data_IF_990576886851
#
_entry.id   IF_990576886851
#
_cell.length_a   1.000
_cell.length_b   1.000
_cell.length_c   1.000
_cell.angle_alpha   90.00
_cell.angle_beta   90.00
_cell.angle_gamma   90.00
#
_symmetry.space_group_name_H-M   'P 1'
#
loop_
_entity.id
_entity.type
_entity.pdbx_description
1 polymer ?
#
# COMPACT_ATOMS: atom_id res chain seq x y z
N UNK A 1 14.28 -14.97 -4.64
CA UNK A 1 14.38 -14.69 -5.96
C UNK A 1 14.02 -14.03 -7.03
N UNK A 2 14.13 -13.93 -7.66
CA UNK A 2 13.79 -12.56 -8.42
C UNK A 2 11.92 -13.27 -9.41
N UNK A 3 11.03 -12.26 -9.51
CA UNK A 3 10.02 -13.02 -9.65
C UNK A 3 9.84 -12.95 -11.23
N UNK A 4 9.42 -13.84 -11.79
CA UNK A 4 8.69 -13.93 -12.98
C UNK A 4 9.04 -13.18 -13.94
N UNK A 5 8.79 -12.71 -15.28
CA UNK A 5 8.11 -11.61 -15.74
C UNK A 5 6.96 -11.65 -15.63
N UNK A 6 5.86 -12.56 -15.70
CA UNK A 6 4.51 -12.84 -15.85
C UNK A 6 4.09 -12.23 -14.18
N UNK A 7 4.56 -12.56 -13.13
CA UNK A 7 4.21 -12.24 -11.71
C UNK A 7 4.70 -10.94 -11.22
N UNK A 8 5.51 -10.46 -11.91
CA UNK A 8 6.18 -8.76 -11.75
C UNK A 8 5.43 -8.01 -12.70
N UNK A 9 4.41 -8.19 -13.56
CA UNK A 9 3.62 -7.68 -14.39
C UNK A 9 2.00 -7.40 -13.73
N UNK A 10 1.84 -8.70 -13.09
CA UNK A 10 0.31 -9.20 -12.62
C UNK A 10 0.63 -8.27 -10.84
N UNK A 11 1.66 -8.37 -10.14
CA UNK A 11 1.74 -7.29 -9.54
C UNK A 11 2.34 -5.65 -9.52
N UNK A 12 2.66 -5.03 -10.25
CA UNK A 12 3.08 -3.79 -11.46
C UNK A 12 1.24 -3.42 -11.02
N UNK A 13 0.45 -4.58 -12.28
CA UNK A 13 -1.03 -3.96 -12.14
C UNK A 13 -1.32 -3.82 -10.63
N UNK A 14 -1.66 -4.79 -9.68
CA UNK A 14 -1.59 -4.63 -8.22
C UNK A 14 -1.55 -3.27 -7.74
N UNK A 15 -0.47 -2.72 -8.28
CA UNK A 15 0.18 -1.68 -7.21
C UNK A 15 -0.56 -0.52 -8.42
N UNK A 16 -0.76 -0.45 -9.47
CA UNK A 16 -1.45 1.16 -10.21
C UNK A 16 -2.36 0.98 -9.69
N UNK A 17 -3.46 -0.62 -9.82
CA UNK A 17 -4.75 -0.49 -9.47
C UNK A 17 -5.19 -0.06 -7.59
N UNK A 18 -3.86 0.06 -6.86
CA UNK A 18 -4.00 0.55 -5.46
C UNK A 18 -3.49 2.31 -5.43
N UNK A 19 -2.88 2.53 -6.02
CA UNK A 19 -2.74 4.12 -6.33
C UNK A 19 -4.00 4.85 -7.25
N UNK A 20 -4.60 4.15 -8.37
CA UNK A 20 -5.53 4.39 -9.01
C UNK A 20 -6.79 4.69 -7.77
N UNK A 21 -6.94 3.57 -7.52
CA UNK A 21 -8.33 3.47 -5.91
C UNK A 21 -7.66 4.28 -4.86
N UNK A 22 -6.78 4.75 -4.40
CA UNK A 22 -6.01 6.04 -3.51
C UNK A 22 -6.96 7.27 -4.26
N UNK A 23 -6.12 7.38 -5.05
CA UNK A 23 -6.37 8.70 -6.19
C UNK A 23 -7.70 8.86 -6.23
N UNK A 24 -8.83 8.10 -6.47
CA UNK A 24 -10.30 8.03 -6.51
C UNK A 24 -11.02 8.10 -5.17
N UNK A 25 -9.78 8.02 -4.09
CA UNK A 25 -10.43 7.84 -2.76
C UNK A 25 -11.93 6.22 -2.62
N UNK A 26 -11.58 5.26 -3.37
CA UNK A 26 -12.05 4.49 -3.68
C UNK A 26 -12.26 2.79 -2.91
N UNK A 27 -12.44 3.16 -1.32
CA UNK A 27 -12.22 2.15 -0.39
C UNK A 27 -12.74 0.88 -0.88
N UNK A 28 -13.65 0.35 -1.34
CA UNK A 28 -14.14 -1.08 -2.02
C UNK A 28 -12.94 -1.24 -2.67
N UNK A 29 -12.27 -0.16 -3.96
CA UNK A 29 -11.51 -0.58 -4.53
C UNK A 29 -10.21 -1.37 -4.08
N UNK A 30 -9.92 -0.28 -3.10
CA UNK A 30 -8.42 -0.95 -2.45
C UNK A 30 -9.05 -2.05 -1.29
N UNK A 31 -10.13 -2.43 -0.73
CA UNK A 31 -10.18 -3.41 -0.05
C UNK A 31 -10.19 -4.61 -0.78
N UNK A 32 -11.18 -4.55 -1.71
CA UNK A 32 -10.82 -5.92 -2.99
C UNK A 32 -9.29 -6.22 -3.85
N UNK A 33 -8.46 -4.81 -3.26
CA UNK A 33 -6.84 -5.92 -3.67
C UNK A 33 -6.05 -6.09 -2.11
N UNK A 34 -6.97 -6.64 -0.73
CA UNK A 34 -6.36 -7.47 0.57
C UNK A 34 -7.44 -8.33 0.47
N UNK A 35 -6.49 -9.83 0.77
CA UNK A 35 -7.14 -11.14 1.32
C UNK A 35 -8.47 -10.78 3.00
N UNK A 36 -9.28 -11.48 2.50
CA UNK A 36 -10.31 -11.79 3.69
C UNK A 36 -9.91 -12.22 4.61
N UNK A 37 -8.57 -12.85 4.59
CA UNK A 37 -8.08 -13.11 6.04
C UNK A 37 -8.20 -12.63 6.98
N UNK A 38 -9.02 -13.38 8.07
CA UNK A 38 -8.97 -12.24 9.00
C UNK A 38 -7.30 -11.74 9.80
N UNK A 39 -6.15 -12.25 9.61
CA UNK A 39 -4.97 -11.91 9.91
C UNK A 39 -4.53 -11.05 8.94
N UNK A 40 -4.79 -10.38 7.93
CA UNK A 40 -4.10 -9.01 6.95
C UNK A 40 -4.04 -8.18 7.80
N UNK A 41 -2.81 -7.73 7.36
CA UNK A 41 -2.14 -6.77 8.43
C UNK A 41 -1.58 -5.12 7.70
N UNK A 42 -2.46 -4.51 7.95
CA UNK A 42 -1.63 -3.09 7.53
C UNK A 42 -0.91 -2.57 8.67
N UNK A 43 0.21 -2.01 8.09
CA UNK A 43 1.39 -0.90 9.02
C UNK A 43 1.11 -0.12 8.34
N UNK A 44 0.73 1.42 9.05
CA UNK A 44 1.07 2.92 8.59
C UNK A 44 2.40 3.27 9.25
N UNK A 45 2.16 4.23 8.90
CA UNK A 45 3.71 5.55 9.47
C UNK A 45 3.79 6.18 10.87
N UNK A 46 2.02 6.12 11.13
CA UNK A 46 1.44 6.89 12.30
C UNK A 46 2.09 5.62 13.73
N UNK A 47 2.28 6.03 14.51
CA UNK A 47 2.11 5.41 16.29
C UNK A 47 1.10 4.13 15.91
N UNK A 48 -0.66 4.51 15.80
CA UNK A 48 -1.34 3.77 15.85
C UNK A 48 -1.89 3.22 14.82
N UNK A 49 -1.01 3.20 13.50
CA UNK A 49 -1.72 2.57 12.46
C UNK A 49 -0.99 1.34 12.35
N UNK A 50 -2.15 0.57 13.21
CA UNK A 50 -1.74 -1.28 12.71
C UNK A 50 -3.00 -1.75 13.02
N UNK A 51 -3.45 -2.37 11.80
CA UNK A 51 -4.83 -2.80 11.53
C UNK A 51 -4.68 -4.36 10.97
N UNK A 52 -5.87 -4.82 11.75
CA UNK A 52 -5.53 -6.37 11.71
C UNK A 52 -7.05 -6.92 11.32
N UNK A 53 -7.36 -7.22 10.04
CA UNK A 53 -8.49 -7.77 9.13
C UNK A 53 -9.08 -6.39 8.23
N UNK A 54 -10.11 -6.80 7.50
CA UNK A 54 -10.42 -5.69 6.79
C UNK A 54 -11.32 -4.66 6.82
N UNK A 55 -12.11 -5.32 8.03
CA UNK A 55 -12.89 -3.83 8.93
C UNK A 55 -11.65 -2.83 10.10
N UNK A 56 -11.01 -2.98 9.93
CA UNK A 56 -9.92 -2.13 10.33
C UNK A 56 -8.84 -1.52 9.54
N UNK A 57 -9.06 -2.42 8.21
CA UNK A 57 -7.87 -1.88 7.31
C UNK A 57 -9.42 -0.95 6.26
N UNK A 58 -10.19 -1.05 6.46
CA UNK A 58 -11.40 0.12 6.11
C UNK A 58 -11.20 1.59 6.64
N UNK A 59 -11.37 1.18 8.05
CA UNK A 59 -10.67 2.30 8.74
C UNK A 59 -10.14 2.83 8.45
N UNK A 60 -8.11 2.56 8.30
CA UNK A 60 -7.61 3.00 8.03
C UNK A 60 -7.70 3.99 6.72
N UNK A 61 -8.16 3.07 5.92
CA UNK A 61 -8.55 4.15 4.70
C UNK A 61 -9.56 4.94 4.44
N UNK A 62 -10.65 5.24 5.29
CA UNK A 62 -11.28 5.86 5.91
C UNK A 62 -10.94 7.40 6.83
N UNK A 63 -9.92 6.88 7.36
CA UNK A 63 -8.92 8.22 8.61
C UNK A 63 -8.00 8.87 6.85
N UNK A 64 -7.50 8.39 6.35
CA UNK A 64 -6.51 8.78 5.01
C UNK A 64 -7.13 9.95 4.51
N UNK A 65 -8.73 9.36 4.07
CA UNK A 65 -9.27 10.28 3.18
C UNK A 65 -10.03 11.36 3.28
N UNK A 66 -10.64 11.09 4.58
CA UNK A 66 -11.27 12.07 5.27
C UNK A 66 -10.34 13.15 5.71
N UNK A 67 -9.01 13.06 5.88
CA UNK A 67 -7.94 14.22 6.10
C UNK A 67 -7.31 14.29 5.08
N UNK A 68 -7.67 14.16 3.48
CA UNK A 68 -6.94 15.07 2.41
C UNK A 68 -8.13 15.62 1.47
N UNK A 69 -8.20 16.37 0.45
CA UNK A 69 -8.98 17.22 -0.31
C UNK A 69 -8.14 16.29 -1.66
N UNK A 70 -6.94 16.55 -1.92
CA UNK A 70 -6.42 15.35 -3.39
C UNK A 70 -5.39 14.32 -2.77
N UNK A 71 -5.20 13.56 -3.40
CA UNK A 71 -4.26 12.80 -2.87
C UNK A 71 -3.76 11.50 -3.98
N UNK A 72 -2.29 11.16 -3.93
CA UNK A 72 -1.43 10.44 -4.72
C UNK A 72 -0.58 9.72 -4.44
N UNK A 73 -0.73 8.33 -5.08
CA UNK A 73 0.31 7.52 -4.55
C UNK A 73 0.80 6.63 -6.03
N UNK A 74 2.29 7.03 -5.39
CA UNK A 74 3.64 6.26 -6.73
C UNK A 74 4.42 5.47 -6.03
N UNK A 75 4.44 4.34 -6.59
CA UNK A 75 5.27 3.58 -5.99
C UNK A 75 6.65 3.15 -7.23
N UNK A 76 7.69 3.91 -6.92
CA UNK A 76 9.26 3.62 -7.27
C UNK A 76 10.16 2.64 -7.09
N UNK A 77 11.47 2.30 -7.73
CA UNK A 77 12.21 1.09 -7.11
C UNK A 77 11.80 -0.48 -6.81
N UNK A 78 10.65 -0.62 -7.64
CA UNK A 78 10.21 -1.69 -6.97
C UNK A 78 10.88 -3.01 -7.54
N UNK A 79 10.98 -4.03 -6.40
CA UNK A 79 11.75 -5.39 -6.37
C UNK A 79 11.25 -6.10 -5.85
N UNK A 80 10.66 -6.88 -6.73
CA UNK A 80 9.59 -7.86 -6.58
C UNK A 80 9.80 -9.47 -6.86
N UNK A 81 9.83 -9.74 -5.65
CA UNK A 81 10.76 -11.87 -5.88
C UNK A 81 9.07 -12.50 -5.36
N UNK A 82 9.58 -13.66 -5.47
CA UNK A 82 8.18 -14.87 -5.84
C UNK A 82 9.16 -16.16 -4.97
N UNK A 83 8.14 -17.05 -4.37
CA UNK A 83 8.64 -18.30 -4.42
C UNK A 83 6.97 -18.64 -4.35
N UNK A 84 6.46 -19.71 -5.12
CA UNK A 84 5.20 -20.39 -5.29
C UNK A 84 4.01 -19.44 -5.17
N UNK A 85 3.00 -19.70 -4.36
CA UNK A 85 1.62 -18.88 -4.66
C UNK A 85 2.21 -17.60 -3.53
N UNK A 86 3.55 -17.18 -3.36
CA UNK A 86 3.56 -16.16 -2.27
C UNK A 86 4.73 -14.81 -3.30
N UNK A 87 4.14 -13.99 -3.11
CA UNK A 87 4.98 -12.81 -3.61
C UNK A 87 5.47 -11.91 -2.15
N UNK A 88 6.59 -11.06 -2.32
CA UNK A 88 6.71 -10.02 -1.65
C UNK A 88 7.51 -9.02 -2.11
N UNK A 89 7.58 -7.85 -1.84
CA UNK A 89 7.55 -6.62 -2.84
C UNK A 89 8.26 -5.71 -1.66
N UNK A 90 9.39 -4.98 -2.32
CA UNK A 90 9.80 -3.98 -1.32
C UNK A 90 10.13 -2.51 -2.10
N UNK A 91 9.63 -1.54 -2.08
CA UNK A 91 10.45 0.05 -2.84
C UNK A 91 9.99 1.28 -2.54
N UNK A 92 10.27 1.98 -2.91
CA UNK A 92 9.75 3.63 -2.67
C UNK A 92 8.38 4.16 -3.21
N UNK A 93 7.98 5.10 -2.13
CA UNK A 93 6.54 5.43 -2.11
C UNK A 93 6.67 6.78 -2.04
N UNK A 94 5.99 7.84 -3.10
CA UNK A 94 5.89 9.24 -3.15
C UNK A 94 3.87 9.12 -2.50
N UNK A 95 3.90 10.25 -1.88
CA UNK A 95 2.54 10.17 -1.59
C UNK A 95 2.72 12.16 -1.81
N UNK A 96 1.47 12.32 -2.71
CA UNK A 96 1.38 13.86 -2.60
C UNK A 96 -0.34 13.85 -2.10
N UNK A 97 -0.09 14.44 -1.08
CA UNK A 97 -1.85 15.55 -0.72
C UNK A 97 -2.08 16.85 -0.20
N UNK A 98 -2.83 17.10 -0.73
CA UNK A 98 -3.84 18.61 -0.40
C UNK A 98 -4.30 18.11 0.80
N UNK A 99 -3.94 18.83 2.00
CA UNK A 99 -4.77 19.18 3.00
C UNK A 99 -5.15 20.70 3.68
N UNK A 100 -6.17 21.06 4.00
CA UNK A 100 -6.14 22.73 4.42
C UNK A 100 -5.73 23.91 3.42
N UNK A 101 -6.17 23.42 2.13
CA UNK A 101 -5.49 24.11 0.72
C UNK A 101 -3.92 24.04 0.55
N UNK A 102 -2.93 23.16 1.36
CA UNK A 102 -1.66 23.51 1.49
C UNK A 102 -1.34 21.78 0.49
N UNK A 103 -0.31 21.93 -0.27
CA UNK A 103 0.00 20.68 -0.77
C UNK A 103 1.40 20.55 0.10
N UNK A 104 1.27 18.98 0.01
CA UNK A 104 2.46 17.98 0.96
C UNK A 104 2.78 17.01 0.39
N UNK A 105 4.64 16.55 -0.17
CA UNK A 105 4.97 15.32 -0.51
C UNK A 105 5.63 14.93 1.15
N UNK A 106 5.16 13.40 0.60
CA UNK A 106 5.70 12.74 1.63
C UNK A 106 6.49 11.45 1.16
N UNK A 107 7.96 10.97 1.37
CA UNK A 107 8.28 9.91 0.93
C UNK A 107 8.96 9.57 1.69
N UNK A 108 8.20 7.71 1.48
CA UNK A 108 7.73 6.84 2.11
C UNK A 108 8.52 5.61 1.65
N UNK A 109 8.91 4.04 2.71
CA UNK A 109 9.39 3.42 2.49
C UNK A 109 8.20 2.05 2.24
N UNK A 110 7.97 1.44 1.02
CA UNK A 110 7.05 0.25 1.39
C UNK A 110 7.58 -0.86 1.18
N UNK A 111 6.99 -1.59 1.83
CA UNK A 111 6.90 -3.62 1.60
C UNK A 111 5.47 -3.80 1.89
N UNK A 112 5.48 -5.11 1.01
CA UNK A 112 4.00 -5.85 1.11
C UNK A 112 4.57 -7.28 1.44
N UNK A 113 3.49 -8.20 1.46
CA UNK A 113 3.47 -9.41 1.02
C UNK A 113 1.75 -9.97 0.71
N UNK A 114 2.26 -10.74 -0.80
CA UNK A 114 0.86 -11.00 -1.52
C UNK A 114 0.92 -12.49 -1.76
N UNK A 115 -0.07 -13.39 -1.76
CA UNK A 115 -0.65 -14.09 -1.53
C UNK A 115 -1.39 -14.21 -2.98
N UNK A 116 -1.57 -15.97 -3.56
CA UNK A 116 -2.75 -15.56 -4.58
C UNK A 116 -3.65 -16.60 -4.29
N UNK A 117 -4.80 -16.54 -4.60
CA UNK A 117 -6.00 -17.21 -4.35
C UNK A 117 -6.99 -16.68 -5.25
N UNK A 118 -7.56 -18.15 -5.86
CA UNK A 118 -8.62 -18.14 -7.05
C UNK A 118 -7.62 -17.14 -8.39
N UNK A 119 -6.56 -17.01 -8.85
CA UNK A 119 -5.78 -16.23 -9.92
C UNK A 119 -5.53 -15.25 -9.35
N UNK A 120 -5.64 -14.58 -8.64
CA UNK A 120 -5.52 -13.05 -8.37
C UNK A 120 -4.71 -13.28 -7.45
N UNK A 121 -3.78 -12.12 -7.24
CA UNK A 121 -2.83 -11.92 -5.71
C UNK A 121 -3.32 -10.61 -5.22
N UNK A 122 -3.33 -11.22 -3.84
CA UNK A 122 -3.85 -10.45 -2.58
C UNK A 122 -3.01 -10.07 -1.93
N UNK A 123 -2.87 -8.77 -1.20
CA UNK A 123 -2.15 -8.07 -0.18
C UNK A 123 -2.76 -8.97 1.33
N UNK A 124 -1.77 -9.43 1.70
CA UNK A 124 -1.91 -10.15 2.84
C UNK A 124 -0.94 -9.62 4.28
N UNK A 125 -0.15 -9.07 4.13
CA UNK A 125 0.58 -7.41 5.03
C UNK A 125 1.09 -5.72 3.96
N UNK A 126 0.63 -5.00 4.42
CA UNK A 126 1.88 -4.03 3.74
C UNK A 126 1.90 -3.16 5.11
N UNK A 127 3.40 -2.38 4.66
CA UNK A 127 3.91 -1.85 5.26
C UNK A 127 4.98 -0.87 4.50
N UNK A 128 3.88 0.33 5.36
CA UNK A 128 4.96 1.51 4.76
C UNK A 128 5.86 2.33 6.30
N UNK A 129 6.72 3.03 5.85
CA UNK A 129 7.31 3.35 6.79
C UNK A 129 8.26 5.15 6.27
N UNK A 130 8.23 5.82 7.34
CA UNK A 130 9.11 7.45 6.74
C UNK A 130 9.98 6.85 7.52
N UNK A 131 11.04 7.38 6.42
CA UNK A 131 12.94 7.32 6.97
C UNK A 131 12.79 8.21 8.19
N UNK A 132 13.90 8.03 9.43
CA UNK A 132 13.62 8.83 10.44
C UNK A 132 14.75 9.59 10.19
N UNK A 133 14.35 11.12 10.22
CA UNK A 133 15.58 12.41 9.73
C UNK A 133 15.90 13.22 11.42
N UNK A 134 17.28 12.78 11.57
CA UNK A 134 17.51 13.07 12.81
C UNK A 134 17.39 14.88 12.86
N UNK A 135 17.20 15.45 11.71
CA UNK A 135 17.32 16.94 11.46
C UNK A 135 16.52 17.67 12.69
N UNK A 136 17.17 17.78 13.85
CA UNK A 136 17.04 19.27 14.73
C UNK A 136 17.58 20.21 13.92
N UNK A 137 16.85 21.32 13.21
CA UNK A 137 17.41 22.59 12.76
C UNK A 137 16.02 23.30 12.30
#
# INVERSE_FOLDING_TARGET
MQATPQTGAEIQTVLDQFSANYGKKDIDGLLRLFNTDPNVLVIGTGEDEKRTGQEEVRIQFERDFCRSEKLSVEFENVVISEKSDVCWVAGDTNVHLTAEGRALHVYLRFTAVLTRQHGKWLFVQTHFSVPFSDKAG
#
